data_IF_832518384446
#
_entry.id   IF_832518384446
#
_cell.length_a   1.000
_cell.length_b   1.000
_cell.length_c   1.000
_cell.angle_alpha   90.00
_cell.angle_beta   90.00
_cell.angle_gamma   90.00
#
_symmetry.space_group_name_H-M   'P 1'
#
loop_
_entity.id
_entity.type
_entity.pdbx_description
1 polymer ?
#
# COMPACT_ATOMS: atom_id res chain seq x y z
N UNK A 1 -30.78 8.02 -28.42
CA UNK A 1 -29.49 8.02 -26.98
C UNK A 1 -28.55 6.60 -26.94
N UNK A 2 -27.39 7.42 -27.44
CA UNK A 2 -26.12 7.18 -28.35
C UNK A 2 -25.25 6.83 -27.29
N UNK A 3 -24.53 5.53 -27.34
CA UNK A 3 -23.75 5.16 -26.07
C UNK A 3 -22.69 5.78 -26.59
N UNK A 4 -21.71 6.73 -25.59
CA UNK A 4 -20.21 7.14 -25.90
C UNK A 4 -19.56 5.73 -25.61
N UNK A 5 -18.50 5.68 -26.89
CA UNK A 5 -17.46 4.81 -27.17
C UNK A 5 -16.73 4.96 -26.28
N UNK A 6 -15.98 3.86 -25.59
CA UNK A 6 -15.38 3.92 -24.74
C UNK A 6 -13.66 3.93 -25.51
N UNK A 7 -13.09 5.33 -24.77
CA UNK A 7 -11.80 5.79 -25.47
C UNK A 7 -10.69 5.04 -24.63
N UNK A 8 -10.15 4.11 -25.67
CA UNK A 8 -8.69 3.70 -25.02
C UNK A 8 -7.63 4.48 -25.21
N UNK A 9 -6.76 4.59 -23.87
CA UNK A 9 -6.20 5.07 -24.14
C UNK A 9 -4.72 4.59 -24.78
N UNK A 10 -4.17 5.38 -25.90
CA UNK A 10 -2.96 4.87 -26.62
C UNK A 10 -2.27 5.45 -25.82
N UNK A 11 -1.20 4.52 -25.57
CA UNK A 11 0.30 4.43 -25.11
C UNK A 11 1.43 4.28 -26.32
N UNK A 12 1.63 5.51 -26.67
CA UNK A 12 2.37 5.18 -28.13
C UNK A 12 4.29 5.61 -26.89
N UNK A 13 4.59 4.44 -27.15
CA UNK A 13 5.72 4.09 -26.78
C UNK A 13 6.49 2.43 -26.93
N UNK A 14 6.40 2.26 -27.76
CA UNK A 14 7.39 0.60 -28.53
C UNK A 14 7.51 -0.03 -27.32
N UNK A 15 6.10 -0.99 -27.92
CA UNK A 15 6.00 -2.21 -27.11
C UNK A 15 6.59 -3.39 -26.87
N UNK A 16 7.30 -3.24 -26.40
CA UNK A 16 8.48 -4.23 -26.37
C UNK A 16 8.10 -5.11 -24.93
N UNK A 17 7.65 -6.42 -24.52
CA UNK A 17 7.26 -7.08 -23.37
C UNK A 17 8.55 -6.92 -22.80
N UNK A 18 8.72 -6.16 -20.98
CA UNK A 18 9.54 -6.62 -20.31
C UNK A 18 9.88 -8.13 -19.96
N UNK A 19 11.66 -8.18 -20.72
CA UNK A 19 12.37 -9.07 -20.49
C UNK A 19 11.97 -10.39 -19.83
N UNK A 20 11.12 -9.64 -17.87
CA UNK A 20 11.05 -10.62 -17.15
C UNK A 20 9.48 -11.62 -17.72
N UNK A 21 8.69 -10.89 -18.61
CA UNK A 21 7.07 -11.40 -18.98
C UNK A 21 7.51 -12.76 -20.30
N UNK A 22 9.04 -12.80 -21.09
CA UNK A 22 9.64 -13.72 -21.99
C UNK A 22 9.25 -15.29 -20.96
N UNK A 23 8.44 -15.85 -21.44
CA UNK A 23 8.07 -17.10 -21.00
C UNK A 23 7.30 -18.04 -20.19
N UNK A 24 6.66 -16.82 -19.39
CA UNK A 24 5.23 -16.95 -19.02
C UNK A 24 4.32 -17.79 -19.53
N UNK A 25 3.76 -18.60 -18.64
CA UNK A 25 2.40 -19.17 -19.66
C UNK A 25 1.11 -18.16 -19.38
N UNK A 26 0.39 -18.09 -20.35
CA UNK A 26 -0.75 -17.75 -21.09
C UNK A 26 -2.11 -17.53 -20.07
N UNK A 27 -2.19 -16.69 -19.42
CA UNK A 27 -3.39 -16.65 -18.55
C UNK A 27 -5.08 -16.11 -19.45
N UNK A 28 -5.68 -16.68 -18.52
CA UNK A 28 -7.27 -16.61 -18.98
C UNK A 28 -7.51 -15.32 -18.11
N UNK A 29 -7.15 -14.87 -16.98
CA UNK A 29 -7.21 -13.76 -16.05
C UNK A 29 -6.56 -12.45 -16.38
N UNK A 30 -7.88 -11.54 -16.23
CA UNK A 30 -7.57 -9.95 -16.99
C UNK A 30 -7.58 -9.20 -15.79
N UNK A 31 -6.27 -8.87 -15.85
CA UNK A 31 -6.51 -7.82 -14.18
C UNK A 31 -7.43 -6.77 -14.41
N UNK A 32 -7.59 -6.25 -12.96
CA UNK A 32 -8.47 -5.07 -12.99
C UNK A 32 -7.79 -4.33 -11.49
N UNK A 33 -7.95 -3.16 -11.88
CA UNK A 33 -7.67 -2.05 -10.91
C UNK A 33 -8.94 -1.56 -10.52
N UNK A 34 -8.79 -0.88 -9.15
CA UNK A 34 -9.74 -0.11 -8.80
C UNK A 34 -9.56 1.42 -9.41
N UNK A 35 -11.24 1.76 -9.87
CA UNK A 35 -11.37 2.79 -10.59
C UNK A 35 -10.77 4.30 -9.88
N UNK A 36 -10.31 4.57 -8.74
CA UNK A 36 -9.76 5.87 -7.89
C UNK A 36 -8.28 5.31 -7.76
N UNK A 37 -7.20 4.51 -8.02
CA UNK A 37 -6.60 4.04 -7.69
C UNK A 37 -5.26 4.88 -7.46
N UNK A 38 -5.33 6.16 -8.05
CA UNK A 38 -4.81 7.45 -7.97
C UNK A 38 -4.49 7.90 -7.30
N UNK A 39 -5.61 8.38 -6.86
CA UNK A 39 -5.70 9.19 -5.62
C UNK A 39 -5.59 8.45 -4.51
N UNK A 40 -6.28 7.13 -4.70
CA UNK A 40 -5.86 6.67 -3.30
C UNK A 40 -4.60 5.97 -3.11
N UNK A 41 -3.59 6.16 -4.40
CA UNK A 41 -2.42 5.82 -4.13
C UNK A 41 -1.75 7.28 -3.34
N UNK A 42 -2.03 8.34 -4.22
CA UNK A 42 -1.31 9.45 -3.57
C UNK A 42 -1.77 9.68 -2.35
N UNK A 43 -2.58 9.79 -1.89
CA UNK A 43 -3.30 10.23 -0.50
C UNK A 43 -2.99 9.54 0.54
N UNK A 44 -2.88 7.46 0.33
CA UNK A 44 -1.96 6.87 1.27
C UNK A 44 -0.14 7.30 1.18
N UNK A 45 -0.11 7.65 0.39
CA UNK A 45 1.51 8.06 0.13
C UNK A 45 1.98 9.00 1.10
N UNK A 46 1.20 10.36 0.71
CA UNK A 46 1.21 11.60 1.35
C UNK A 46 1.30 11.52 2.66
N UNK A 47 -0.23 10.58 3.15
CA UNK A 47 0.26 10.64 5.06
C UNK A 47 0.98 9.45 5.32
N UNK A 48 1.72 8.76 4.56
CA UNK A 48 2.91 8.25 5.38
C UNK A 48 4.05 9.18 4.95
N UNK A 49 3.99 9.93 3.98
CA UNK A 49 5.38 10.59 3.76
C UNK A 49 5.23 12.01 5.05
N UNK A 50 4.14 12.20 5.19
CA UNK A 50 4.06 13.08 5.74
C UNK A 50 4.59 12.52 7.64
N UNK A 51 4.27 11.39 8.03
CA UNK A 51 4.13 11.00 9.40
C UNK A 51 4.42 9.97 9.72
N UNK A 52 5.24 9.21 8.46
CA UNK A 52 5.92 7.65 9.02
C UNK A 52 7.73 8.05 9.07
N UNK A 53 8.53 7.96 10.63
CA UNK A 53 9.56 8.48 10.55
C UNK A 53 10.71 7.83 9.26
N UNK A 54 10.64 8.18 8.52
CA UNK A 54 11.69 7.47 7.34
C UNK A 54 13.04 8.01 8.08
N UNK A 55 14.02 6.90 7.85
CA UNK A 55 15.15 6.95 8.26
C UNK A 55 16.03 8.12 7.53
N UNK A 56 15.69 8.48 6.38
CA UNK A 56 16.19 9.06 5.05
C UNK A 56 15.42 9.08 3.81
N UNK A 57 15.73 10.17 2.54
CA UNK A 57 15.04 10.10 1.77
C UNK A 57 15.32 9.05 1.15
N UNK A 58 16.30 8.13 0.93
CA UNK A 58 16.53 6.74 -0.05
C UNK A 58 15.21 5.99 0.44
N UNK A 59 14.82 5.76 1.91
CA UNK A 59 13.89 4.93 2.00
C UNK A 59 12.14 5.82 2.00
N UNK A 60 12.34 7.34 2.01
CA UNK A 60 10.98 7.36 1.54
C UNK A 60 10.84 7.45 -0.28
N UNK A 61 12.04 7.37 -0.84
CA UNK A 61 11.69 6.97 -2.21
C UNK A 61 11.73 5.44 -2.49
N UNK A 62 12.07 4.36 -1.69
CA UNK A 62 11.98 3.18 -1.81
C UNK A 62 10.25 2.90 -0.99
N UNK A 63 9.86 3.71 -0.23
CA UNK A 63 8.03 3.60 -0.17
C UNK A 63 7.44 3.96 -1.56
N UNK A 64 7.36 5.18 -1.80
CA UNK A 64 7.02 5.56 -3.07
C UNK A 64 6.90 4.82 -4.35
N UNK A 65 7.98 3.96 -4.53
CA UNK A 65 8.88 2.78 -5.76
C UNK A 65 7.97 1.98 -5.08
N UNK A 66 7.79 1.29 -3.66
CA UNK A 66 7.29 -0.10 -3.39
C UNK A 66 5.41 -0.19 -4.20
N UNK A 67 4.70 1.02 -4.17
CA UNK A 67 3.74 1.39 -4.97
C UNK A 67 2.37 0.39 -3.87
N UNK A 68 2.82 0.27 -2.71
CA UNK A 68 2.09 -0.64 -1.98
C UNK A 68 0.14 -0.62 -2.35
N UNK A 69 -0.15 0.70 -1.91
CA UNK A 69 -1.74 1.07 -2.49
C UNK A 69 -2.00 0.23 -3.56
N UNK A 70 -1.35 0.55 -4.46
CA UNK A 70 -1.86 0.18 -6.63
C UNK A 70 -1.86 -1.52 -6.28
N UNK A 71 -1.18 -2.04 -5.58
CA UNK A 71 -1.16 -3.47 -5.48
C UNK A 71 -2.18 -3.98 -4.47
N UNK A 72 -2.79 -3.47 -3.75
CA UNK A 72 -3.89 -3.38 -3.12
C UNK A 72 -5.19 -3.20 -3.56
N UNK A 73 -5.05 -2.07 -4.52
CA UNK A 73 -6.09 -1.30 -5.49
C UNK A 73 -6.30 -2.85 -6.95
N UNK A 74 -5.60 -3.58 -7.29
CA UNK A 74 -5.04 -4.01 -7.74
C UNK A 74 -6.18 -5.72 -7.63
N UNK A 75 -5.95 -6.03 -6.04
CA UNK A 75 -6.38 -6.95 -5.25
C UNK A 75 -7.65 -7.01 -5.20
N UNK A 76 -8.60 -5.59 -4.73
CA UNK A 76 -9.56 -5.58 -4.39
C UNK A 76 -10.22 -4.45 -4.92
N UNK A 77 -9.99 -4.73 -6.66
CA UNK A 77 -10.66 -3.69 -7.75
C UNK A 77 -12.88 -3.00 -7.42
N UNK A 78 -13.11 -3.99 -6.69
CA UNK A 78 -14.31 -3.79 -6.96
C UNK A 78 -14.69 -3.38 -5.30
N UNK A 79 -13.79 -3.29 -4.63
CA UNK A 79 -13.91 -2.54 -3.38
C UNK A 79 -14.54 -1.16 -3.21
N UNK A 80 -15.53 -0.95 -2.21
CA UNK A 80 -15.80 0.57 -1.88
C UNK A 80 -15.00 1.65 -1.99
N UNK A 81 -14.90 2.83 -2.17
CA UNK A 81 -13.95 3.85 -2.29
C UNK A 81 -13.71 4.15 -0.68
N UNK A 82 -14.75 4.07 -0.29
CA UNK A 82 -13.92 4.87 1.32
C UNK A 82 -13.07 3.54 2.21
N UNK A 83 -13.69 2.38 1.86
CA UNK A 83 -13.28 1.35 2.39
C UNK A 83 -12.00 0.66 1.86
N UNK A 84 -11.87 1.47 0.39
CA UNK A 84 -10.03 0.69 0.13
C UNK A 84 -9.22 1.64 0.21
N UNK A 85 -10.07 2.59 0.73
CA UNK A 85 -8.44 4.13 1.45
C UNK A 85 -8.08 3.36 2.88
N UNK A 86 -8.97 2.82 4.19
CA UNK A 86 -9.05 2.39 5.32
C UNK A 86 -7.75 1.00 4.73
N UNK A 87 -8.42 0.08 3.89
CA UNK A 87 -7.09 -1.29 3.78
C UNK A 87 -6.06 -0.44 3.35
N UNK A 88 -5.81 0.36 2.08
CA UNK A 88 -4.64 0.53 1.65
C UNK A 88 -3.85 1.00 2.82
N UNK A 89 -4.10 1.66 3.93
CA UNK A 89 -3.87 2.34 4.67
C UNK A 89 -3.12 1.38 5.95
N UNK A 90 -3.62 0.48 6.15
CA UNK A 90 -3.78 -0.79 7.32
C UNK A 90 -2.74 -1.47 6.60
N UNK A 91 -2.88 -2.11 5.32
CA UNK A 91 -1.83 -2.90 5.08
C UNK A 91 -0.44 -2.17 4.55
N UNK A 92 -0.58 -0.84 4.12
CA UNK A 92 0.91 0.05 4.08
C UNK A 92 1.67 -0.21 5.49
N UNK A 93 1.00 0.08 6.25
CA UNK A 93 1.22 0.12 7.91
C UNK A 93 2.47 -0.95 8.13
N UNK A 94 1.23 -2.09 7.75
CA UNK A 94 1.89 -3.58 7.63
C UNK A 94 3.05 -3.89 6.86
N UNK A 95 2.87 -3.47 6.03
CA UNK A 95 4.62 -3.64 4.86
C UNK A 95 5.72 -2.73 5.38
N UNK A 96 5.17 -1.56 6.10
CA UNK A 96 6.01 -1.20 7.01
C UNK A 96 6.84 -1.66 8.47
N UNK A 97 5.90 -1.76 8.88
CA UNK A 97 6.26 -2.93 10.21
C UNK A 97 7.01 -4.15 9.84
N UNK A 98 6.76 -4.70 8.57
CA UNK A 98 7.73 -5.70 8.13
C UNK A 98 8.92 -5.70 7.99
N UNK A 99 9.35 -4.43 6.97
CA UNK A 99 10.29 -3.74 6.53
C UNK A 99 11.25 -3.67 8.71
N UNK A 100 10.54 -3.45 9.19
CA UNK A 100 11.49 -3.13 10.30
C UNK A 100 11.58 -4.97 11.15
N UNK A 101 10.46 -5.65 10.65
CA UNK A 101 10.93 -6.72 11.73
C UNK A 101 12.36 -7.89 11.25
N UNK A 102 12.31 -7.57 9.78
CA UNK A 102 13.50 -8.16 9.19
C UNK A 102 15.08 -7.84 9.75
N UNK A 103 15.13 -6.82 10.51
CA UNK A 103 16.42 -6.37 11.16
C UNK A 103 16.30 -7.06 12.21
N UNK A 104 15.12 -7.53 13.02
CA UNK A 104 14.87 -7.94 14.56
C UNK A 104 15.58 -9.24 14.72
N UNK A 105 15.96 -9.48 15.98
CA UNK A 105 15.68 -11.22 16.45
C UNK A 105 14.37 -11.60 16.49
N UNK A 106 13.84 -12.95 16.56
CA UNK A 106 12.44 -13.59 16.72
C UNK A 106 12.12 -13.31 17.64
N UNK A 107 13.05 -12.78 18.62
CA UNK A 107 12.45 -12.14 20.27
C UNK A 107 11.99 -10.89 19.96
N UNK A 108 12.89 -9.89 19.47
CA UNK A 108 12.63 -8.52 19.42
C UNK A 108 11.55 -8.37 18.39
N UNK A 109 11.49 -9.20 17.61
CA UNK A 109 10.11 -8.86 16.44
C UNK A 109 9.06 -8.98 17.11
N UNK A 110 9.01 -10.30 17.88
CA UNK A 110 7.64 -10.97 18.81
C UNK A 110 7.38 -9.77 19.90
N UNK A 111 8.08 -9.22 20.54
CA UNK A 111 7.75 -7.99 21.21
C UNK A 111 7.00 -6.45 20.84
N UNK A 112 7.63 -6.47 19.76
CA UNK A 112 7.10 -5.57 18.65
C UNK A 112 6.21 -5.51 18.35
N UNK A 113 5.69 -6.56 17.58
CA UNK A 113 4.47 -6.94 16.95
C UNK A 113 3.54 -7.01 18.07
N UNK A 114 3.63 -7.97 19.58
CA UNK A 114 2.66 -7.67 20.48
C UNK A 114 2.77 -6.09 20.84
N UNK A 115 3.51 -5.05 20.93
CA UNK A 115 3.05 -3.97 21.07
C UNK A 115 2.47 -3.21 19.87
N UNK A 116 2.94 -3.27 18.95
CA UNK A 116 1.67 -2.65 17.55
C UNK A 116 0.35 -3.54 17.64
N UNK A 117 0.39 -4.32 17.98
CA UNK A 117 -1.22 -5.38 17.89
C UNK A 117 -2.02 -4.58 19.00
N UNK A 118 -1.16 -4.54 20.53
CA UNK A 118 -2.03 -3.80 21.43
C UNK A 118 -3.02 -2.39 21.49
N UNK A 119 -2.44 -1.94 20.54
CA UNK A 119 -3.38 -0.48 19.88
C UNK A 119 -4.28 -0.92 19.12
N UNK A 120 -4.64 -1.63 18.40
CA UNK A 120 -5.77 -2.04 17.25
C UNK A 120 -6.77 -2.69 17.79
N UNK A 121 -7.37 -2.49 18.94
CA UNK A 121 -8.33 -2.98 19.81
C UNK A 121 -8.80 -1.72 20.49
N UNK A 122 -8.26 -0.31 20.12
CA UNK A 122 -8.58 0.86 20.99
C UNK A 122 -8.58 0.63 22.20
N UNK A 123 -8.09 -0.11 23.58
CA UNK A 123 -8.53 -0.11 24.65
C UNK A 123 -6.84 0.66 25.46
N UNK A 124 -5.67 0.75 24.35
CA UNK A 124 -4.66 1.46 24.73
C UNK A 124 -4.88 2.40 24.38
N UNK A 125 -3.98 3.84 24.71
CA UNK A 125 -3.76 4.90 24.39
C UNK A 125 -2.66 4.53 24.01
N UNK A 126 -2.23 5.21 22.13
CA UNK A 126 -1.18 5.28 21.81
C UNK A 126 -0.27 6.68 22.21
N UNK A 127 1.19 6.86 22.37
CA UNK A 127 2.02 7.82 22.45
C UNK A 127 1.74 8.72 21.30
N UNK A 128 1.41 9.35 21.27
CA UNK A 128 1.46 10.68 19.85
C UNK A 128 2.48 11.20 19.50
N UNK A 129 3.11 11.14 20.00
CA UNK A 129 4.85 11.46 19.71
C UNK A 129 5.37 9.96 19.04
N UNK A 130 4.93 8.83 18.87
CA UNK A 130 5.35 7.58 18.62
C UNK A 130 4.78 7.59 16.78
N UNK A 131 4.90 7.34 15.75
CA UNK A 131 4.36 7.41 14.51
C UNK A 131 3.10 5.95 14.52
N UNK A 132 4.20 4.79 14.57
CA UNK A 132 3.58 3.66 15.05
C UNK A 132 2.48 3.11 15.76
N UNK A 133 2.73 4.05 16.98
CA UNK A 133 1.37 3.66 18.07
C UNK A 133 0.31 4.52 17.33
N UNK A 134 0.32 5.59 16.97
CA UNK A 134 -0.93 6.37 16.75
C UNK A 134 -1.42 5.91 15.11
N UNK A 135 -0.34 5.56 14.87
CA UNK A 135 -1.32 5.17 13.45
C UNK A 135 -2.06 3.67 13.37
N UNK A 136 -1.16 3.18 13.97
CA UNK A 136 -2.19 2.28 14.37
C UNK A 136 -3.52 2.55 15.43
N UNK A 137 -3.22 3.06 15.82
CA UNK A 137 -5.01 3.23 17.21
C UNK A 137 -6.04 3.89 16.13
N UNK A 138 -5.47 4.61 15.35
CA UNK A 138 -5.91 5.80 14.75
C UNK A 138 -7.09 5.37 13.14
N UNK A 139 -6.33 3.97 12.65
CA UNK A 139 -6.84 3.17 11.44
C UNK A 139 -8.08 2.22 11.70
#
# INVERSE_FOLDING_TARGET
MTLKTTETISHSGADTEPSWMVGLPLTRFIPKVHPHSDQIVEDVHAFFLEHWPFPNERARKKFVGGNFAYGLCASWPESLDERIRHACQLFTLLFLVDDILDDMSLEEGRAYNDMVLSFMDGKRMPNRDIPVEWITYDI
#
